data_IF_220922432399
#
_entry.id   IF_220922432399
#
_cell.length_a   1.000
_cell.length_b   1.000
_cell.length_c   1.000
_cell.angle_alpha   90.00
_cell.angle_beta   90.00
_cell.angle_gamma   90.00
#
_symmetry.space_group_name_H-M   'P 1'
#
loop_
_entity.id
_entity.type
_entity.pdbx_description
1 polymer ?
#
# COMPACT_ATOMS: atom_id res chain seq x y z
N UNK A 1 -7.31 -33.84 -31.45
CA UNK A 1 -7.79 -33.43 -29.78
C UNK A 1 -6.53 -31.96 -29.84
N UNK A 2 -7.48 -31.05 -29.87
CA UNK A 2 -6.68 -29.71 -29.46
C UNK A 2 -6.50 -29.12 -28.12
N UNK A 3 -5.32 -29.45 -27.97
CA UNK A 3 -4.93 -29.66 -26.54
C UNK A 3 -5.17 -28.02 -25.49
N UNK A 4 -6.27 -28.08 -25.21
CA UNK A 4 -7.02 -26.44 -24.97
C UNK A 4 -6.24 -25.94 -23.61
N UNK A 5 -4.86 -25.79 -23.87
CA UNK A 5 -4.11 -25.05 -22.99
C UNK A 5 -5.19 -23.88 -22.08
N UNK A 6 -5.86 -24.09 -21.34
CA UNK A 6 -6.61 -23.34 -20.29
C UNK A 6 -5.59 -22.34 -19.66
N UNK A 7 -5.59 -21.33 -20.25
CA UNK A 7 -5.02 -20.09 -19.74
C UNK A 7 -5.01 -19.97 -18.09
N UNK A 8 -3.70 -19.60 -17.58
CA UNK A 8 -3.53 -19.56 -15.83
C UNK A 8 -4.28 -18.61 -15.28
N UNK A 9 -5.07 -17.60 -16.04
CA UNK A 9 -5.72 -16.72 -15.52
C UNK A 9 -7.36 -16.14 -15.93
N UNK A 10 -7.63 -15.25 -15.85
CA UNK A 10 -8.82 -15.15 -16.06
C UNK A 10 -8.72 -13.72 -16.93
N UNK A 11 -9.48 -13.94 -18.37
CA UNK A 11 -9.37 -12.79 -19.54
C UNK A 11 -10.28 -11.40 -18.91
N UNK A 12 -11.00 -11.94 -18.07
CA UNK A 12 -12.31 -10.70 -17.13
C UNK A 12 -12.51 -9.58 -18.39
N UNK A 13 -12.92 -9.95 -19.61
CA UNK A 13 -13.52 -9.04 -20.78
C UNK A 13 -12.36 -7.87 -21.27
N UNK A 14 -11.74 -8.52 -20.89
CA UNK A 14 -10.35 -7.35 -20.93
C UNK A 14 -9.08 -7.38 -21.88
N UNK A 15 -8.27 -6.38 -22.53
CA UNK A 15 -7.28 -6.94 -23.06
C UNK A 15 -6.16 -6.56 -22.04
N UNK A 16 -4.92 -7.16 -22.08
CA UNK A 16 -3.51 -7.31 -21.35
C UNK A 16 -3.42 -6.26 -20.44
N UNK A 17 -3.07 -4.99 -21.25
CA UNK A 17 -2.83 -3.98 -20.29
C UNK A 17 -4.12 -3.69 -19.70
N UNK A 18 -4.95 -3.14 -19.59
CA UNK A 18 -6.43 -3.22 -18.97
C UNK A 18 -6.66 -3.92 -18.42
N UNK A 19 -6.67 -5.13 -18.22
CA UNK A 19 -6.66 -5.97 -17.23
C UNK A 19 -5.55 -6.02 -15.82
N UNK A 20 -4.31 -5.54 -16.21
CA UNK A 20 -2.95 -5.50 -15.48
C UNK A 20 -3.80 -4.50 -14.46
N UNK A 21 -4.02 -3.16 -15.13
CA UNK A 21 -4.39 -1.96 -14.66
C UNK A 21 -5.72 -2.25 -13.75
N UNK A 22 -6.21 -3.13 -13.90
CA UNK A 22 -8.04 -3.40 -13.08
C UNK A 22 -7.12 -4.34 -11.98
N UNK A 23 -6.38 -5.16 -11.92
CA UNK A 23 -5.76 -6.20 -10.94
C UNK A 23 -5.07 -5.61 -10.31
N UNK A 24 -4.48 -4.10 -10.69
CA UNK A 24 -2.83 -3.32 -9.68
C UNK A 24 -3.73 -2.37 -9.10
N UNK A 25 -4.78 -1.95 -9.46
CA UNK A 25 -5.83 -1.22 -8.95
C UNK A 25 -6.95 -1.62 -7.31
N UNK A 26 -6.95 -3.24 -7.95
CA UNK A 26 -8.01 -3.42 -7.16
C UNK A 26 -7.19 -3.94 -5.83
N UNK A 27 -5.66 -4.74 -5.95
CA UNK A 27 -4.73 -5.18 -5.33
C UNK A 27 -4.45 -4.18 -4.43
N UNK A 28 -4.22 -2.84 -4.93
CA UNK A 28 -3.71 -1.96 -4.02
C UNK A 28 -4.70 -1.36 -3.07
N UNK A 29 -6.33 -1.24 -3.63
CA UNK A 29 -7.08 -0.87 -2.89
C UNK A 29 -7.23 -2.09 -2.14
N UNK A 30 -7.51 -3.19 -1.98
CA UNK A 30 -7.24 -4.15 -0.67
C UNK A 30 -6.55 -3.94 0.88
N UNK A 31 -5.06 -4.02 -0.10
CA UNK A 31 -3.98 -3.76 0.96
C UNK A 31 -4.23 -2.15 1.68
N UNK A 32 -4.92 -1.47 1.34
CA UNK A 32 -4.76 -0.21 1.91
C UNK A 32 -6.16 -0.29 2.45
N UNK A 33 -7.01 -0.54 1.77
CA UNK A 33 -8.13 -0.72 3.58
C UNK A 33 -8.36 -1.42 4.00
N UNK A 34 -8.25 -2.90 3.76
CA UNK A 34 -8.33 -4.60 3.78
C UNK A 34 -9.26 -5.06 3.76
N UNK A 35 -10.04 -4.03 3.17
CA UNK A 35 -11.12 -5.35 2.13
C UNK A 35 -11.72 -4.39 1.45
N UNK A 36 -12.47 -5.17 0.29
CA UNK A 36 -12.90 -4.56 -0.83
C UNK A 36 -14.43 -5.33 -1.16
N UNK A 37 -15.22 -4.66 -2.21
CA UNK A 37 -16.49 -5.41 -2.89
C UNK A 37 -15.98 -5.08 -4.22
N UNK A 38 -16.56 -6.51 -4.87
CA UNK A 38 -16.05 -6.86 -6.25
C UNK A 38 -16.65 -7.91 -6.83
N UNK A 39 -16.95 -8.25 -7.99
CA UNK A 39 -17.29 -9.17 -8.35
C UNK A 39 -16.42 -10.78 -7.96
N UNK A 40 -16.93 -11.45 -8.17
CA UNK A 40 -16.37 -12.93 -7.69
C UNK A 40 -15.03 -13.47 -8.34
N UNK A 41 -15.02 -12.80 -9.71
CA UNK A 41 -14.71 -13.12 -11.16
C UNK A 41 -12.85 -12.46 -10.71
N UNK A 42 -13.20 -11.16 -10.13
CA UNK A 42 -12.20 -10.46 -10.11
C UNK A 42 -11.69 -10.81 -8.58
N UNK A 43 -12.44 -10.70 -7.98
CA UNK A 43 -11.84 -11.42 -6.39
C UNK A 43 -10.79 -12.58 -6.48
N UNK A 44 -11.19 -13.42 -7.37
CA UNK A 44 -9.86 -15.04 -7.45
C UNK A 44 -8.86 -14.17 -8.52
N UNK A 45 -8.84 -13.28 -9.21
CA UNK A 45 -7.59 -12.88 -9.61
C UNK A 45 -7.09 -11.97 -8.81
N UNK A 46 -7.30 -11.44 -7.85
CA UNK A 46 -6.80 -10.06 -6.82
C UNK A 46 -6.21 -10.66 -6.13
N UNK A 47 -6.75 -12.41 -5.05
CA UNK A 47 -6.50 -13.37 -4.31
C UNK A 47 -5.43 -13.36 -4.87
N UNK A 48 -4.95 -14.18 -6.32
CA UNK A 48 -3.87 -14.63 -6.32
C UNK A 48 -2.32 -14.11 -6.48
N UNK A 49 -2.35 -12.34 -6.91
CA UNK A 49 -1.96 -11.81 -6.66
C UNK A 49 -1.36 -10.52 -5.00
N UNK A 50 -2.47 -10.36 -4.22
CA UNK A 50 -2.54 -10.50 -2.96
C UNK A 50 -2.00 -10.96 -2.33
N UNK A 51 -2.24 -12.52 -2.25
CA UNK A 51 -1.36 -13.69 -1.40
C UNK A 51 0.02 -13.67 -1.47
N UNK A 52 0.78 -13.52 -2.58
CA UNK A 52 2.05 -13.64 -3.13
C UNK A 52 2.73 -12.34 -3.03
N UNK A 53 2.35 -10.93 -2.59
CA UNK A 53 2.83 -10.02 -2.07
C UNK A 53 2.98 -9.87 -0.37
N UNK A 54 1.92 -10.81 0.07
CA UNK A 54 1.74 -10.51 1.81
C UNK A 54 2.29 -11.83 2.14
N UNK A 55 2.22 -12.97 1.17
CA UNK A 55 3.51 -13.81 1.73
C UNK A 55 4.87 -13.51 1.55
N UNK A 56 5.62 -12.41 0.65
CA UNK A 56 6.81 -11.89 0.33
C UNK A 56 7.33 -10.84 1.58
N UNK A 57 5.73 -10.45 2.06
CA UNK A 57 6.28 -9.34 2.97
C UNK A 57 6.78 -10.25 4.44
N UNK A 58 5.41 -10.98 4.71
CA UNK A 58 6.25 -12.03 5.76
C UNK A 58 7.03 -12.46 5.87
N UNK A 59 7.51 -12.75 4.84
CA UNK A 59 9.13 -13.45 4.66
C UNK A 59 10.18 -12.48 5.54
N UNK A 60 10.18 -11.05 4.93
CA UNK A 60 10.97 -10.08 4.67
C UNK A 60 10.57 -9.23 5.95
N UNK A 61 9.77 -9.72 6.28
CA UNK A 61 9.52 -8.31 7.98
C UNK A 61 10.65 -7.91 8.33
N UNK A 62 11.34 -8.73 9.23
CA UNK A 62 12.00 -8.09 9.76
C UNK A 62 14.02 -7.86 9.12
N UNK A 63 13.63 -7.88 7.69
CA UNK A 63 15.11 -8.18 7.21
C UNK A 63 15.55 -6.02 6.93
N UNK A 64 15.98 -5.47 7.71
CA UNK A 64 16.17 -4.21 7.72
C UNK A 64 16.89 -3.85 8.65
N UNK A 65 17.95 -3.00 8.67
CA UNK A 65 18.75 -2.36 10.02
C UNK A 65 18.41 -0.97 9.94
N UNK A 66 18.25 -0.68 11.00
CA UNK A 66 17.94 0.57 11.79
C UNK A 66 19.31 1.84 11.43
N UNK A 67 19.03 2.85 11.04
CA UNK A 67 20.54 3.45 10.68
C UNK A 67 19.38 5.15 11.14
N UNK A 68 19.85 5.85 12.23
CA UNK A 68 20.33 7.32 12.50
C UNK A 68 20.59 8.35 11.34
N UNK A 69 19.78 9.23 11.91
CA UNK A 69 20.30 10.29 10.21
C UNK A 69 19.37 11.00 11.11
N UNK A 70 20.61 11.93 11.06
CA UNK A 70 20.56 13.43 11.54
C UNK A 70 19.56 14.26 10.43
N UNK A 71 18.28 14.83 10.71
CA UNK A 71 17.91 15.81 9.63
C UNK A 71 17.80 17.46 10.41
N UNK A 72 17.85 17.87 9.39
CA UNK A 72 17.34 19.49 9.62
C UNK A 72 16.12 19.88 9.63
N UNK A 73 15.26 20.35 10.83
CA UNK A 73 13.84 20.35 10.90
C UNK A 73 13.96 21.91 11.58
N UNK A 74 12.83 22.57 10.20
CA UNK A 74 12.73 24.39 11.18
C UNK A 74 12.17 23.82 12.29
N UNK A 75 12.82 24.61 13.08
CA UNK A 75 11.81 24.89 14.35
C UNK A 75 10.62 25.28 14.67
N UNK A 76 9.72 24.99 15.08
CA UNK A 76 8.26 25.74 14.60
C UNK A 76 7.81 25.81 16.30
N UNK A 77 7.07 27.03 16.21
CA UNK A 77 6.05 27.70 17.48
C UNK A 77 5.31 26.87 18.13
N UNK A 78 4.41 27.06 19.09
CA UNK A 78 3.39 26.45 19.70
C UNK A 78 2.34 26.35 18.50
N UNK A 79 2.22 27.52 17.78
CA UNK A 79 1.31 27.91 16.61
C UNK A 79 1.51 26.75 15.01
N UNK A 80 2.93 26.14 15.29
CA UNK A 80 3.22 25.20 13.97
C UNK A 80 4.08 26.11 12.86
N UNK A 81 3.96 27.83 13.60
CA UNK A 81 4.93 28.63 12.23
C UNK A 81 6.47 28.23 12.94
N UNK A 82 6.77 28.37 11.65
CA UNK A 82 8.37 28.53 11.78
C UNK A 82 9.01 29.79 12.68
N UNK A 83 9.66 29.15 13.83
CA UNK A 83 10.78 30.49 14.16
C UNK A 83 11.48 30.58 13.35
N UNK A 84 11.82 32.26 13.28
CA UNK A 84 12.55 33.27 12.85
C UNK A 84 13.64 33.93 13.23
N UNK A 85 14.67 33.61 13.20
CA UNK A 85 15.90 34.87 14.23
C UNK A 85 16.32 35.59 13.01
N UNK A 86 16.76 37.10 13.54
CA UNK A 86 17.61 37.99 12.43
C UNK A 86 18.83 37.97 13.23
N UNK A 87 19.08 37.52 12.04
CA UNK A 87 21.03 37.74 11.70
C UNK A 87 20.89 38.29 10.40
N UNK A 88 21.95 39.16 11.07
CA UNK A 88 22.60 40.81 9.90
C UNK A 88 21.11 40.98 9.43
N UNK A 89 20.25 41.82 10.08
CA UNK A 89 19.20 42.80 9.72
C UNK A 89 17.97 42.04 8.94
N UNK A 90 18.40 40.61 8.57
CA UNK A 90 17.42 39.61 7.53
C UNK A 90 16.79 38.37 8.56
N UNK A 91 15.19 38.01 8.30
CA UNK A 91 15.04 37.26 9.05
C UNK A 91 15.27 35.56 8.56
N UNK A 92 16.17 34.76 9.04
CA UNK A 92 16.26 33.82 8.99
C UNK A 92 15.52 32.47 9.50
N UNK A 93 15.13 31.40 9.21
CA UNK A 93 14.56 30.49 9.56
C UNK A 93 15.90 29.36 10.78
N UNK A 94 15.15 29.12 11.42
CA UNK A 94 16.34 28.57 12.49
C UNK A 94 15.91 27.00 12.18
N UNK A 95 16.79 26.36 12.12
CA UNK A 95 16.72 24.73 12.27
C UNK A 95 17.32 24.02 12.70
N UNK A 96 16.40 22.97 13.88
CA UNK A 96 17.64 22.23 14.71
C UNK A 96 17.79 21.02 13.96
N UNK A 97 18.95 20.35 14.75
CA UNK A 97 19.44 18.81 14.22
C UNK A 97 18.38 17.75 14.53
N UNK A 98 17.58 16.92 13.98
CA UNK A 98 16.87 15.94 14.81
C UNK A 98 17.35 14.62 14.11
N UNK A 99 17.48 13.63 15.54
CA UNK A 99 17.87 12.30 14.66
C UNK A 99 16.68 11.58 15.07
N UNK A 100 16.65 11.10 13.40
CA UNK A 100 15.66 9.99 13.10
C UNK A 100 16.05 8.43 13.21
N UNK A 101 15.32 8.02 13.46
CA UNK A 101 15.25 6.24 12.99
C UNK A 101 15.08 6.16 11.49
N UNK A 102 15.94 5.71 10.85
CA UNK A 102 15.33 4.71 9.44
C UNK A 102 15.18 3.77 9.18
N UNK A 103 14.14 2.37 9.37
CA UNK A 103 14.25 1.74 8.72
C UNK A 103 15.19 1.59 7.18
N UNK A 104 16.01 1.05 7.32
CA UNK A 104 17.30 0.50 5.75
C UNK A 104 16.60 -0.85 5.65
N UNK A 105 16.37 -1.25 4.41
CA UNK A 105 15.77 -2.34 4.13
C UNK A 105 16.92 -3.01 2.80
N UNK A 106 17.70 -4.33 3.59
CA UNK A 106 18.45 -5.26 3.70
C UNK A 106 17.88 -5.79 2.16
N UNK A 107 19.26 -6.03 1.46
CA UNK A 107 18.90 -6.59 -0.16
C UNK A 107 17.86 -7.29 -0.31
N UNK A 108 17.45 -8.44 0.18
CA UNK A 108 16.57 -9.01 -0.23
C UNK A 108 15.15 -8.70 -0.01
N UNK A 109 15.05 -8.10 1.53
CA UNK A 109 13.54 -7.16 1.46
C UNK A 109 13.32 -5.70 0.64
N UNK A 110 14.71 -5.13 0.53
CA UNK A 110 14.34 -4.21 -0.79
C UNK A 110 14.01 -4.83 -2.51
N UNK A 111 14.63 -5.90 -2.89
CA UNK A 111 14.10 -6.56 -3.85
C UNK A 111 12.83 -7.08 -3.40
N UNK A 112 12.26 -7.50 -2.64
CA UNK A 112 10.70 -8.09 -2.54
C UNK A 112 9.75 -6.21 -2.02
N UNK A 113 10.68 -5.54 -1.70
CA UNK A 113 9.85 -3.78 -1.85
C UNK A 113 9.63 -4.11 -3.72
N UNK A 114 10.98 -3.72 -4.94
CA UNK A 114 11.14 -3.56 -5.75
C UNK A 114 9.77 -4.36 -6.66
N UNK A 115 9.70 -5.67 -6.17
CA UNK A 115 8.34 -6.40 -6.65
C UNK A 115 7.09 -6.12 -6.48
N UNK A 116 6.72 -5.67 -4.94
CA UNK A 116 5.87 -5.01 -4.58
C UNK A 116 5.44 -3.65 -5.43
N UNK A 117 6.46 -2.93 -5.42
CA UNK A 117 6.01 -1.47 -6.61
C UNK A 117 6.25 -2.06 -8.27
N UNK A 118 6.12 -2.78 -8.44
CA UNK A 118 5.72 -2.95 -9.77
C UNK A 118 4.53 -3.36 -10.19
N UNK A 119 2.88 -3.55 -8.86
CA UNK A 119 2.29 -3.62 -8.47
C UNK A 119 1.50 -2.91 -7.96
N UNK A 120 1.70 -2.55 -6.82
CA UNK A 120 1.37 -0.92 -6.77
C UNK A 120 1.41 -0.34 -7.26
N UNK A 121 0.13 1.24 -6.97
CA UNK A 121 -0.25 2.06 -6.71
C UNK A 121 0.14 3.17 -6.17
N UNK A 122 0.79 4.62 -6.14
CA UNK A 122 0.86 5.31 -5.22
C UNK A 122 -0.16 5.48 -4.37
N UNK A 123 -0.69 5.89 -3.02
CA UNK A 123 -1.83 6.32 -2.79
C UNK A 123 -1.57 7.79 -1.76
N UNK A 124 -2.75 8.72 -1.93
CA UNK A 124 -2.35 9.78 -1.79
C UNK A 124 -4.05 10.08 -0.53
N UNK A 125 -3.77 9.99 0.63
CA UNK A 125 -4.52 10.19 1.26
C UNK A 125 -4.94 12.26 1.96
N UNK A 126 -6.37 11.98 1.51
CA UNK A 126 -6.72 13.40 1.37
C UNK A 126 -7.88 13.42 2.48
N UNK A 127 -7.91 14.56 3.46
CA UNK A 127 -8.81 14.54 4.53
C UNK A 127 -10.05 15.14 3.33
N UNK A 128 -10.93 14.45 4.63
CA UNK A 128 -12.52 14.89 3.92
C UNK A 128 -12.97 15.86 4.38
N UNK A 129 -12.53 16.70 5.36
CA UNK A 129 -12.42 18.27 6.00
C UNK A 129 -11.83 19.08 5.10
N UNK A 130 -12.52 20.04 4.94
CA UNK A 130 -12.19 20.75 3.72
C UNK A 130 -10.96 21.89 4.15
N UNK A 131 -10.72 22.21 5.77
CA UNK A 131 -10.10 22.88 6.52
C UNK A 131 -8.61 21.98 6.61
N UNK A 132 -7.38 22.96 6.00
CA UNK A 132 -6.31 22.14 6.43
C UNK A 132 -6.32 21.20 5.07
N UNK A 133 -6.84 21.17 4.16
CA UNK A 133 -6.86 19.75 3.09
C UNK A 133 -5.39 19.76 2.30
N UNK A 134 -5.13 20.71 2.17
CA UNK A 134 -3.99 20.62 1.30
C UNK A 134 -2.43 20.92 1.73
N UNK A 135 -2.74 21.02 3.42
CA UNK A 135 -1.52 20.96 4.34
C UNK A 135 -1.30 19.27 5.08
N UNK A 136 -2.65 19.32 5.08
CA UNK A 136 -2.80 17.62 5.75
C UNK A 136 -2.51 16.39 4.61
N UNK A 137 -2.82 16.60 3.36
CA UNK A 137 -3.00 16.10 2.22
C UNK A 137 -1.56 14.99 2.48
N UNK A 138 -1.73 13.30 2.58
CA UNK A 138 -0.19 12.25 2.41
C UNK A 138 0.26 11.59 1.54
N UNK A 139 1.15 11.39 0.99
CA UNK A 139 1.40 10.04 0.15
C UNK A 139 1.82 9.18 1.24
N UNK A 140 1.10 8.04 0.88
CA UNK A 140 1.01 6.84 1.96
C UNK A 140 2.34 5.95 1.23
N UNK A 141 3.49 5.45 1.92
CA UNK A 141 3.80 4.32 1.51
C UNK A 141 3.33 2.82 1.46
N UNK A 142 2.79 2.57 0.68
CA UNK A 142 1.71 2.00 1.11
C UNK A 142 2.87 0.05 1.36
N UNK A 143 4.08 -0.19 0.68
CA UNK A 143 5.02 -1.18 0.53
C UNK A 143 5.31 -1.33 2.47
N UNK A 144 5.79 -0.24 3.00
CA UNK A 144 6.18 0.15 4.15
C UNK A 144 4.77 -0.44 5.15
N UNK A 145 3.54 0.15 4.84
CA UNK A 145 2.04 -0.29 5.62
C UNK A 145 2.08 -2.10 5.40
N UNK A 146 2.38 -2.29 4.03
CA UNK A 146 2.58 -3.90 4.10
C UNK A 146 3.35 -4.97 4.79
N UNK A 147 4.75 -4.33 4.96
CA UNK A 147 5.32 -4.83 6.24
C UNK A 147 5.33 -4.54 7.67
N UNK A 148 5.11 -3.19 7.92
CA UNK A 148 4.87 -2.85 9.52
C UNK A 148 3.72 -3.11 9.82
N UNK A 149 2.56 -3.31 9.08
CA UNK A 149 1.00 -3.44 9.77
C UNK A 149 0.84 -5.09 9.12
N UNK A 150 0.79 -5.24 7.85
CA UNK A 150 0.11 -6.40 7.25
C UNK A 150 0.97 -7.53 7.61
N UNK A 151 1.88 -7.47 7.59
CA UNK A 151 2.48 -9.03 7.71
C UNK A 151 3.01 -9.35 8.57
N UNK A 152 3.06 -8.57 10.02
CA UNK A 152 3.06 -9.17 11.84
C UNK A 152 1.49 -9.80 11.69
N UNK A 153 0.85 -9.41 11.35
CA UNK A 153 -0.57 -10.08 11.74
C UNK A 153 -0.64 -11.58 11.18
N UNK A 154 0.55 -12.21 10.32
CA UNK A 154 0.06 -13.41 9.57
C UNK A 154 1.72 -14.03 10.25
N UNK A 155 2.26 -13.55 10.65
CA UNK A 155 3.69 -14.55 11.20
C UNK A 155 3.17 -16.44 11.54
N UNK A 156 3.58 -16.92 11.01
CA UNK A 156 3.38 -18.64 11.43
C UNK A 156 2.39 -19.21 10.47
N UNK A 157 1.50 -18.02 9.69
CA UNK A 157 0.23 -18.48 8.45
C UNK A 157 1.36 -18.91 7.13
N UNK A 158 1.12 -19.76 6.55
CA UNK A 158 1.49 -20.58 5.69
C UNK A 158 0.83 -20.38 4.37
N UNK A 159 -0.24 -19.21 3.98
CA UNK A 159 -1.14 -18.72 3.32
C UNK A 159 -2.46 -18.65 3.52
N UNK A 160 -2.77 -18.59 2.83
CA UNK A 160 -4.74 -18.24 3.39
C UNK A 160 -4.82 -16.76 3.95
N UNK A 161 -4.13 -15.61 3.31
CA UNK A 161 -4.11 -14.17 3.95
C UNK A 161 -5.16 -13.09 3.48
N UNK A 162 -6.16 -13.84 2.53
CA UNK A 162 -7.51 -13.36 2.27
C UNK A 162 -8.80 -14.17 2.20
N UNK A 163 -10.10 -13.55 2.74
CA UNK A 163 -11.18 -14.43 2.65
C UNK A 163 -12.17 -13.86 1.48
N UNK A 164 -12.74 -14.45 0.58
CA UNK A 164 -14.01 -14.23 0.10
C UNK A 164 -15.31 -14.86 0.54
N UNK A 165 -16.10 -13.87 0.52
CA UNK A 165 -17.38 -13.82 1.49
C UNK A 165 -18.41 -13.40 -0.28
N UNK A 166 -19.04 -14.67 -0.17
CA UNK A 166 -20.46 -13.95 -1.28
C UNK A 166 -21.35 -13.29 -0.77
N UNK A 167 -21.88 -11.87 -1.12
CA UNK A 167 -22.71 -10.93 -0.31
C UNK A 167 -23.77 -11.29 -1.63
N UNK A 168 -24.42 -11.67 -2.72
CA UNK A 168 -25.63 -11.72 -3.47
C UNK A 168 -25.45 -11.01 -5.21
N UNK A 169 -26.30 -11.29 -5.79
CA UNK A 169 -26.29 -10.95 -7.02
C UNK A 169 -26.62 -9.31 -7.06
N UNK A 170 -25.51 -8.56 -8.29
CA UNK A 170 -26.19 -7.33 -7.86
C UNK A 170 -27.53 -7.25 -8.92
N UNK A 171 -27.63 -6.36 -8.31
CA UNK A 171 -28.99 -5.72 -8.87
C UNK A 171 -28.63 -4.79 -10.27
N UNK A 172 -29.33 -5.54 -12.12
CA UNK A 172 -29.02 -4.40 -12.86
C UNK A 172 -28.33 -6.16 -13.74
N UNK A 173 -27.20 -6.54 -13.37
CA UNK A 173 -26.63 -7.01 -14.53
C UNK A 173 -25.96 -8.66 -14.17
N UNK A 174 -26.94 -9.13 -12.22
CA UNK A 174 -27.06 -10.34 -11.98
C UNK A 174 -25.66 -10.66 -11.64
N UNK A 175 -24.72 -9.73 -11.94
CA UNK A 175 -23.40 -10.77 -11.53
C UNK A 175 -23.04 -10.72 -9.81
N UNK A 176 -22.07 -11.82 -9.89
CA UNK A 176 -22.45 -12.02 -8.39
C UNK A 176 -21.36 -11.50 -7.77
N UNK A 177 -21.97 -10.66 -6.58
CA UNK A 177 -20.82 -9.66 -5.90
C UNK A 177 -20.01 -10.70 -4.53
N UNK A 178 -19.30 -9.78 -4.48
CA UNK A 178 -17.89 -10.90 -3.31
C UNK A 178 -17.91 -9.67 -2.37
N UNK A 179 -17.37 -9.61 -0.92
CA UNK A 179 -16.44 -9.37 -0.35
C UNK A 179 -15.17 -10.01 -0.16
N UNK A 180 -14.51 -9.48 -0.67
CA UNK A 180 -12.61 -9.96 -0.53
C UNK A 180 -12.30 -9.43 0.54
N UNK A 181 -11.15 -9.51 1.64
CA UNK A 181 -11.05 -8.92 3.04
C UNK A 181 -9.65 -9.90 3.27
N UNK A 182 -8.59 -8.99 4.33
CA UNK A 182 -7.50 -9.63 4.92
C UNK A 182 -7.96 -10.28 5.91
N UNK A 183 -7.67 -11.66 6.93
CA UNK A 183 -7.80 -11.84 7.89
C UNK A 183 -7.83 -12.14 8.93
#
# INVERSE_FOLDING_TARGET
MEENTMAGYRKLGRTSDQRKALIRSQVTALLYHGHIRTTETRAKEIRKVAEGLIAMAVKEKDNFETVKVTAKVARKDKDGKRVKEVVDGKKVTVYDEVEKEIKKDMPSRLHARRQMLKVLYGVTEVPAAAAGKKRNTKSVDLVAKIFDDVAPKYVGRNGGYTRIVKIGQRKGDGAMEVLIELV
#
